data_IF_061518706207
#
_entry.id   IF_061518706207
#
_cell.length_a   1.000
_cell.length_b   1.000
_cell.length_c   1.000
_cell.angle_alpha   90.00
_cell.angle_beta   90.00
_cell.angle_gamma   90.00
#
_symmetry.space_group_name_H-M   'P 1'
#
loop_
_entity.id
_entity.type
_entity.pdbx_description
1 polymer ?
#
# COMPACT_ATOMS: atom_id res chain seq x y z
N UNK A 1 10.35 23.95 -16.93
CA UNK A 1 9.23 23.13 -18.12
C UNK A 1 8.74 22.30 -16.98
N UNK A 2 7.33 22.09 -16.86
CA UNK A 2 6.30 21.35 -16.05
C UNK A 2 6.45 19.88 -16.28
N UNK A 3 7.02 18.66 -15.70
CA UNK A 3 7.20 17.85 -16.45
C UNK A 3 6.15 16.91 -16.40
N UNK A 4 5.60 16.54 -17.75
CA UNK A 4 4.40 16.02 -17.82
C UNK A 4 4.23 14.19 -17.85
N UNK A 5 3.95 14.19 -16.73
CA UNK A 5 3.90 12.69 -15.80
C UNK A 5 3.41 11.59 -17.10
N UNK A 6 3.80 10.26 -16.92
CA UNK A 6 3.03 9.34 -17.66
C UNK A 6 1.91 8.49 -16.61
N UNK A 7 1.11 7.70 -17.20
CA UNK A 7 0.14 7.46 -16.19
C UNK A 7 0.37 6.32 -15.06
N UNK A 8 1.82 5.38 -15.29
CA UNK A 8 2.46 4.54 -14.47
C UNK A 8 3.40 5.76 -13.73
N UNK A 9 3.56 6.75 -13.49
CA UNK A 9 4.26 7.73 -13.21
C UNK A 9 3.31 8.72 -12.18
N UNK A 10 2.20 8.90 -12.34
CA UNK A 10 0.92 9.27 -11.61
C UNK A 10 0.23 8.16 -10.41
N UNK A 11 0.52 7.11 -10.99
CA UNK A 11 0.32 5.80 -9.97
C UNK A 11 0.96 5.78 -8.80
N UNK A 12 2.57 6.26 -9.33
CA UNK A 12 3.93 6.08 -8.15
C UNK A 12 3.69 6.72 -7.78
N UNK A 13 3.33 7.94 -7.98
CA UNK A 13 3.38 9.48 -6.92
C UNK A 13 1.84 9.17 -6.30
N UNK A 14 0.29 9.02 -7.34
CA UNK A 14 -0.19 8.71 -5.46
C UNK A 14 0.29 7.78 -4.28
N UNK A 15 0.80 7.24 -4.34
CA UNK A 15 1.34 5.93 -3.53
C UNK A 15 2.37 6.76 -2.93
N UNK A 16 3.64 7.20 -3.36
CA UNK A 16 4.99 8.14 -2.33
C UNK A 16 4.08 9.20 -2.00
N UNK A 17 3.04 9.66 -2.22
CA UNK A 17 2.84 11.27 -1.84
C UNK A 17 1.89 11.01 -0.13
N UNK A 18 0.93 9.92 -0.65
CA UNK A 18 0.47 9.30 0.10
C UNK A 18 0.97 9.14 1.77
N UNK A 19 2.13 7.94 1.03
CA UNK A 19 3.16 7.41 2.53
C UNK A 19 4.24 8.33 2.99
N UNK A 20 4.76 9.70 2.34
CA UNK A 20 5.64 10.16 2.95
C UNK A 20 5.49 11.02 4.10
N UNK A 21 4.25 11.53 4.06
CA UNK A 21 3.65 12.20 5.03
C UNK A 21 2.50 11.55 6.29
N UNK A 22 2.37 9.97 6.52
CA UNK A 22 1.01 9.73 6.91
C UNK A 22 0.93 10.14 8.62
N UNK A 23 2.14 10.96 9.13
CA UNK A 23 1.99 11.62 10.49
C UNK A 23 0.95 12.41 10.46
N UNK A 24 1.45 13.60 9.34
CA UNK A 24 0.60 14.88 8.97
C UNK A 24 -0.63 15.03 9.13
N UNK A 25 -0.90 13.41 8.27
CA UNK A 25 -2.82 12.96 7.50
C UNK A 25 -3.78 13.33 8.96
N UNK A 26 -4.25 14.13 8.73
CA UNK A 26 -5.50 14.49 10.11
C UNK A 26 -7.02 14.98 9.19
N UNK A 27 -7.91 14.25 9.31
CA UNK A 27 -8.41 12.82 9.37
C UNK A 27 -7.88 11.69 9.13
N UNK A 28 -7.11 11.29 9.04
CA UNK A 28 -6.32 9.96 8.67
C UNK A 28 -7.42 9.20 7.64
N UNK A 29 -8.58 8.42 8.38
CA UNK A 29 -9.60 7.63 7.82
C UNK A 29 -10.62 8.40 6.64
N UNK A 30 -10.65 9.94 6.22
CA UNK A 30 -10.70 10.16 5.60
C UNK A 30 -9.89 10.54 4.38
N UNK A 31 -8.21 10.55 4.52
CA UNK A 31 -7.23 10.83 3.74
C UNK A 31 -6.65 9.05 3.07
N UNK A 32 -7.22 8.42 4.20
CA UNK A 32 -6.64 7.01 3.49
C UNK A 32 -8.19 6.22 2.76
N UNK A 33 -8.96 7.20 2.68
CA UNK A 33 -10.15 6.82 1.75
C UNK A 33 -9.64 7.61 0.34
N UNK A 34 -9.46 8.58 0.52
CA UNK A 34 -9.28 9.05 -0.94
C UNK A 34 -8.40 8.70 -1.58
N UNK A 35 -6.98 8.62 -0.54
CA UNK A 35 -5.72 7.40 -1.35
C UNK A 35 -6.47 6.29 -1.91
N UNK A 36 -6.86 5.49 -1.61
CA UNK A 36 -7.46 4.68 -2.45
C UNK A 36 -8.48 4.59 -3.11
N UNK A 37 -9.14 5.62 -3.64
CA UNK A 37 -10.21 6.20 -4.36
C UNK A 37 -9.56 6.62 -5.57
N UNK A 38 -8.08 7.32 -5.49
CA UNK A 38 -7.31 7.78 -6.44
C UNK A 38 -6.39 6.76 -6.92
N UNK A 39 -6.01 6.37 -6.15
CA UNK A 39 -5.39 4.87 -6.60
C UNK A 39 -5.82 3.90 -7.90
N UNK A 40 -6.95 3.51 -6.97
CA UNK A 40 -8.08 2.78 -7.65
C UNK A 40 -8.09 2.87 -8.98
N UNK A 41 -8.98 4.68 -9.29
CA UNK A 41 -9.02 5.24 -10.54
C UNK A 41 -8.43 5.39 -11.65
N UNK A 42 -6.97 5.23 -10.75
CA UNK A 42 -5.47 5.36 -11.80
C UNK A 42 -5.07 4.55 -12.62
N UNK A 43 -5.41 3.53 -11.48
CA UNK A 43 -5.10 1.88 -11.95
C UNK A 43 -5.78 1.28 -12.84
N UNK A 44 -7.12 1.83 -13.04
CA UNK A 44 -8.12 1.49 -13.48
C UNK A 44 -8.14 2.16 -15.14
N UNK A 45 -7.45 3.61 -14.98
CA UNK A 45 -7.34 4.44 -16.25
C UNK A 45 -6.39 4.04 -16.88
N UNK A 46 -4.83 3.34 -16.40
CA UNK A 46 -4.13 3.06 -16.55
C UNK A 46 -4.06 1.05 -17.46
N UNK A 47 -4.72 0.68 -16.77
CA UNK A 47 -5.05 -0.61 -17.74
C UNK A 47 -6.07 -0.14 -19.05
N UNK A 48 -6.69 0.51 -18.99
CA UNK A 48 -8.10 0.95 -20.17
C UNK A 48 -7.07 2.03 -21.37
N UNK A 49 -5.83 2.29 -20.82
CA UNK A 49 -5.08 2.95 -22.24
C UNK A 49 -5.00 2.76 -23.04
N UNK A 50 -4.72 0.72 -22.99
CA UNK A 50 -3.94 0.54 -24.28
C UNK A 50 -5.24 -0.63 -24.46
N UNK A 51 -6.34 -0.23 -25.03
CA UNK A 51 -7.57 -1.32 -25.37
C UNK A 51 -7.16 -2.32 -26.29
N UNK A 52 -6.50 -2.40 -27.26
CA UNK A 52 -6.26 -3.05 -28.15
C UNK A 52 -4.53 -3.37 -28.48
N UNK A 53 -3.99 -3.62 -27.48
CA UNK A 53 -2.86 -3.55 -26.87
C UNK A 53 -2.44 -4.14 -25.84
N UNK A 54 -2.74 -5.67 -25.33
CA UNK A 54 -2.87 -6.62 -24.27
C UNK A 54 -1.22 -6.20 -23.95
N UNK A 55 -0.11 -6.36 -23.94
CA UNK A 55 1.01 -6.37 -24.03
C UNK A 55 1.63 -5.16 -23.47
N UNK A 56 1.44 -4.16 -24.16
CA UNK A 56 1.56 -2.81 -23.55
C UNK A 56 0.85 -2.71 -22.49
N UNK A 57 -0.18 -3.09 -22.44
CA UNK A 57 -1.26 -3.07 -21.25
C UNK A 57 -0.49 -3.46 -19.76
N UNK A 58 0.10 -5.14 -19.91
CA UNK A 58 0.51 -5.98 -18.67
C UNK A 58 1.92 -5.18 -18.37
N UNK A 59 2.74 -4.81 -19.64
CA UNK A 59 3.68 -4.06 -18.54
C UNK A 59 3.82 -2.77 -17.77
N UNK A 60 3.16 -1.95 -18.77
CA UNK A 60 2.50 -0.50 -17.95
C UNK A 60 2.12 -0.77 -16.57
N UNK A 61 0.88 -2.14 -16.42
CA UNK A 61 0.63 -2.29 -15.31
C UNK A 61 1.59 -3.38 -14.55
N UNK A 62 2.72 -3.74 -14.90
CA UNK A 62 3.80 -4.12 -13.92
C UNK A 62 4.39 -3.40 -13.61
N UNK A 63 4.95 -2.45 -14.52
CA UNK A 63 5.88 -1.29 -14.33
C UNK A 63 4.89 -0.82 -12.67
N UNK A 64 4.19 -0.12 -13.17
CA UNK A 64 3.55 0.60 -11.98
C UNK A 64 3.10 -0.22 -10.57
N UNK A 65 2.91 -1.69 -10.90
CA UNK A 65 3.09 -2.89 -9.39
C UNK A 65 4.14 -2.36 -8.70
N UNK A 66 5.72 -2.30 -9.38
CA UNK A 66 6.89 -2.42 -9.00
C UNK A 66 7.40 -1.24 -8.55
N UNK A 67 6.92 0.41 -8.95
CA UNK A 67 6.58 1.19 -8.55
C UNK A 67 6.23 1.51 -7.04
N UNK A 68 4.82 0.85 -7.16
CA UNK A 68 4.28 0.78 -5.59
C UNK A 68 4.67 0.35 -4.90
N UNK A 69 5.31 -1.13 -5.04
CA UNK A 69 6.00 -1.83 -4.02
C UNK A 69 7.49 -0.93 -3.61
N UNK A 70 8.42 -0.66 -4.48
CA UNK A 70 9.34 0.36 -3.98
C UNK A 70 8.90 1.41 -3.10
N UNK A 71 7.94 1.84 -3.19
CA UNK A 71 7.17 3.44 -2.71
C UNK A 71 6.92 2.91 -1.46
N UNK A 72 5.80 1.48 -0.90
CA UNK A 72 5.58 1.47 -0.15
C UNK A 72 6.98 0.37 0.59
N UNK A 73 7.79 0.10 0.22
CA UNK A 73 9.35 -0.43 1.11
C UNK A 73 9.85 0.71 1.35
N UNK A 74 10.31 1.94 0.87
CA UNK A 74 10.58 3.20 1.17
C UNK A 74 10.12 3.43 2.24
N UNK A 75 8.53 3.64 2.75
CA UNK A 75 7.58 3.79 3.89
C UNK A 75 7.70 2.88 5.06
N UNK A 76 7.89 1.40 4.64
CA UNK A 76 8.38 0.47 5.81
C UNK A 76 9.57 0.94 6.31
N UNK A 77 10.84 1.26 5.50
CA UNK A 77 12.44 1.43 5.77
C UNK A 77 12.20 2.52 6.63
N UNK A 78 11.96 3.87 6.36
CA UNK A 78 11.56 4.89 7.21
C UNK A 78 10.69 5.09 8.05
N UNK A 79 9.95 4.31 8.63
CA UNK A 79 8.73 4.44 9.69
C UNK A 79 9.63 4.41 10.81
N UNK A 80 8.72 4.84 12.05
CA UNK A 80 9.17 4.69 13.52
C UNK A 80 8.36 3.52 14.37
N UNK A 81 9.07 2.93 13.92
CA UNK A 81 8.25 1.47 14.84
C UNK A 81 8.33 1.82 15.92
N UNK A 82 8.51 2.53 16.86
CA UNK A 82 8.88 2.94 18.25
C UNK A 82 7.00 3.94 18.52
N UNK A 83 6.55 4.54 17.04
CA UNK A 83 5.66 5.20 17.28
C UNK A 83 3.91 3.94 17.08
N UNK A 84 3.16 3.64 17.74
CA UNK A 84 2.18 3.31 17.50
C UNK A 84 1.44 3.24 16.85
N UNK A 85 0.83 4.87 16.99
CA UNK A 85 0.12 5.37 15.83
C UNK A 85 0.74 5.25 14.18
N UNK A 86 2.02 5.52 14.19
CA UNK A 86 2.35 5.52 12.79
C UNK A 86 2.56 4.06 12.32
N UNK A 87 3.18 2.84 13.19
CA UNK A 87 2.35 1.56 12.62
C UNK A 87 1.39 1.25 12.30
N UNK A 88 0.51 1.54 13.28
CA UNK A 88 -0.67 1.38 13.08
C UNK A 88 -1.54 1.88 11.85
N UNK A 89 -1.29 2.99 11.22
CA UNK A 89 -1.25 3.93 9.66
C UNK A 89 -0.62 3.44 8.71
N UNK A 90 0.93 2.89 8.82
CA UNK A 90 0.96 1.82 7.63
C UNK A 90 0.48 0.97 8.15
N UNK A 91 -0.15 0.23 8.96
CA UNK A 91 -0.69 -1.19 8.56
C UNK A 91 -1.76 -1.04 7.45
N UNK A 92 -2.81 0.41 8.20
CA UNK A 92 -3.93 0.04 7.02
C UNK A 92 -3.51 0.91 5.80
N UNK A 93 -2.54 1.36 5.38
CA UNK A 93 -1.93 1.83 4.28
C UNK A 93 -1.73 0.62 3.58
N UNK A 94 -1.04 -0.23 3.67
CA UNK A 94 -0.42 -1.48 3.11
C UNK A 94 -1.87 -2.11 2.89
N UNK A 95 -2.40 -2.18 3.81
CA UNK A 95 -4.00 -2.98 4.17
C UNK A 95 -4.66 -2.27 2.58
N UNK A 96 -5.42 -0.88 2.70
CA UNK A 96 -6.03 -1.01 1.46
C UNK A 96 -5.05 -0.82 0.49
N UNK A 97 -4.08 -0.46 0.12
CA UNK A 97 -3.24 -0.68 -0.94
C UNK A 97 -3.57 -2.41 -1.69
N UNK A 98 -3.49 -3.22 -0.46
CA UNK A 98 -3.39 -4.50 -1.34
C UNK A 98 -4.88 -4.83 -1.44
N UNK A 99 -6.04 -4.46 -0.78
CA UNK A 99 -7.15 -4.47 -1.13
C UNK A 99 -7.67 -3.71 -2.51
N UNK A 100 -7.07 -2.94 -3.12
CA UNK A 100 -6.87 -2.12 -4.13
C UNK A 100 -6.29 -2.85 -5.45
N UNK A 101 -5.16 -3.56 -5.22
CA UNK A 101 -4.48 -4.24 -5.69
C UNK A 101 -5.32 -5.63 -6.19
N UNK A 102 -5.71 -6.60 -4.60
CA UNK A 102 -6.84 -7.44 -5.45
C UNK A 102 -7.64 -7.47 -6.29
N UNK A 103 -8.40 -6.31 -6.09
CA UNK A 103 -9.80 -5.79 -7.13
C UNK A 103 -9.07 -6.68 -8.83
N UNK A 104 -8.18 -5.99 -9.18
CA UNK A 104 -7.48 -6.35 -10.13
C UNK A 104 -7.52 -8.02 -10.66
N UNK A 105 -6.84 -8.87 -9.60
CA UNK A 105 -6.77 -10.05 -9.47
C UNK A 105 -7.93 -11.03 -10.42
N UNK A 106 -9.40 -10.26 -10.30
CA UNK A 106 -10.46 -10.66 -10.84
C UNK A 106 -10.54 -9.96 -11.81
N UNK A 107 -10.54 -9.25 -12.59
CA UNK A 107 -10.43 -8.54 -13.85
C UNK A 107 -9.81 -9.20 -14.87
N UNK A 108 -10.97 -9.42 -16.20
CA UNK A 108 -10.25 -9.53 -17.20
C UNK A 108 -9.07 -9.14 -18.28
N UNK A 109 -9.08 -8.06 -17.56
CA UNK A 109 -8.29 -6.86 -18.19
C UNK A 109 -6.82 -6.77 -18.52
N UNK A 110 -6.21 -7.69 -17.56
CA UNK A 110 -5.13 -8.21 -17.13
C UNK A 110 -4.96 -9.64 -17.34
N UNK A 111 -3.66 -9.98 -18.02
CA UNK A 111 -4.25 -11.34 -18.65
C UNK A 111 -2.81 -12.34 -17.63
N UNK A 112 -1.80 -11.26 -17.33
CA UNK A 112 -0.62 -11.97 -16.56
C UNK A 112 -1.12 -11.36 -15.01
N UNK A 113 -1.12 -11.67 -14.28
CA UNK A 113 -1.03 -11.93 -13.08
C UNK A 113 -0.02 -11.92 -11.76
N UNK A 114 0.91 -12.56 -12.81
CA UNK A 114 2.07 -13.26 -11.66
C UNK A 114 2.84 -12.15 -10.82
N UNK A 115 3.13 -10.79 -11.72
CA UNK A 115 3.49 -9.12 -10.86
C UNK A 115 2.70 -9.08 -9.83
N UNK A 116 1.26 -8.87 -10.01
CA UNK A 116 0.46 -8.71 -9.30
C UNK A 116 -0.14 -9.66 -8.31
N UNK A 117 0.25 -11.34 -8.69
CA UNK A 117 0.29 -12.07 -6.90
C UNK A 117 1.24 -11.99 -6.02
N UNK A 118 2.27 -11.89 -6.91
CA UNK A 118 4.21 -11.72 -6.04
C UNK A 118 4.05 -10.28 -5.60
N UNK A 119 3.71 -9.00 -5.76
CA UNK A 119 3.63 -7.90 -5.05
C UNK A 119 2.29 -7.82 -4.19
N UNK A 120 1.46 -8.55 -4.41
CA UNK A 120 0.16 -8.54 -3.29
C UNK A 120 0.82 -9.35 -2.20
N UNK A 121 1.09 -10.60 -2.45
CA UNK A 121 1.94 -11.61 -1.09
C UNK A 121 2.53 -10.93 -0.68
N UNK A 122 3.45 -9.85 -0.91
CA UNK A 122 5.00 -9.34 -0.59
C UNK A 122 4.39 -8.34 0.53
N UNK A 123 3.38 -7.29 -0.13
CA UNK A 123 2.78 -6.65 0.96
C UNK A 123 1.84 -7.00 2.09
N UNK A 124 1.50 -8.53 1.86
CA UNK A 124 0.77 -9.30 3.00
C UNK A 124 1.64 -10.06 3.73
N UNK A 125 3.01 -10.28 3.95
CA UNK A 125 4.24 -10.43 4.51
C UNK A 125 4.65 -9.53 5.18
N UNK A 126 4.50 -7.98 4.91
CA UNK A 126 5.28 -6.79 5.12
C UNK A 126 3.78 -6.60 6.27
N UNK A 127 2.42 -6.33 5.99
CA UNK A 127 1.00 -6.33 6.99
C UNK A 127 1.19 -7.52 8.51
N UNK A 128 1.81 -8.60 8.09
CA UNK A 128 1.91 -9.47 9.66
C UNK A 128 2.95 -8.68 10.05
N UNK A 129 4.25 -9.15 9.37
CA UNK A 129 5.27 -8.67 10.39
C UNK A 129 5.05 -6.99 11.44
N UNK A 130 4.75 -6.35 10.21
CA UNK A 130 4.62 -4.95 11.09
C UNK A 130 3.25 -5.41 12.08
N UNK A 131 2.47 -6.37 12.34
CA UNK A 131 1.23 -6.57 13.50
C UNK A 131 2.13 -7.86 14.09
N UNK A 132 3.18 -7.77 14.27
CA UNK A 132 3.81 -8.91 14.97
C UNK A 132 4.72 -8.02 15.82
N UNK A 133 5.36 -7.42 15.34
CA UNK A 133 6.27 -5.55 15.90
C UNK A 133 5.17 -4.84 16.91
N UNK A 134 4.10 -4.28 16.09
CA UNK A 134 2.83 -3.89 16.97
C UNK A 134 2.50 -4.69 18.05
N UNK A 135 2.06 -5.82 18.35
CA UNK A 135 2.02 -7.03 19.48
C UNK A 135 2.92 -6.67 19.87
N UNK A 136 4.70 -7.40 19.51
CA UNK A 136 5.46 -7.24 20.01
C UNK A 136 5.78 -6.29 21.32
N UNK A 137 5.84 -4.99 20.96
CA UNK A 137 6.10 -3.87 21.43
C UNK A 137 4.88 -3.08 22.42
N UNK A 138 3.56 -3.34 22.18
CA UNK A 138 2.78 -2.62 22.37
C UNK A 138 1.80 -3.27 23.76
N UNK A 139 1.86 -5.00 22.84
CA UNK A 139 1.04 -5.92 23.44
C UNK A 139 1.56 -6.19 25.08
N UNK A 140 3.00 -5.99 25.31
CA UNK A 140 3.32 -6.23 26.88
C UNK A 140 2.55 -5.27 28.14
N UNK A 141 2.34 -4.07 27.65
CA UNK A 141 1.39 -3.39 28.69
C UNK A 141 0.58 -4.14 29.79
N UNK A 142 -0.45 -4.35 28.82
CA UNK A 142 -1.95 -5.19 29.70
C UNK A 142 -0.97 -6.55 30.07
N UNK A 143 -0.35 -6.84 29.71
CA UNK A 143 0.44 -8.89 30.00
C UNK A 143 0.84 -8.74 31.20
N UNK A 144 1.63 -7.34 31.41
CA UNK A 144 2.61 -7.02 32.87
C UNK A 144 1.31 -6.52 34.13
N UNK A 145 0.99 -5.22 33.65
CA UNK A 145 -0.50 -4.99 34.75
C UNK A 145 -1.21 -6.58 35.21
N UNK A 146 -2.03 -7.07 34.66
CA UNK A 146 -2.48 -8.56 34.84
C UNK A 146 -1.46 -9.50 36.07
N UNK A 147 -0.04 -9.40 35.05
CA UNK A 147 0.99 -10.39 36.33
C UNK A 147 0.88 -9.48 37.40
N UNK A 148 0.60 -8.44 37.71
CA UNK A 148 0.93 -7.47 38.95
C UNK A 148 -0.63 -7.33 39.72
N UNK A 149 -1.70 -7.62 39.38
CA UNK A 149 -2.67 -8.10 39.69
C UNK A 149 -3.51 -9.36 40.00
N UNK A 150 -3.02 -10.05 39.35
CA UNK A 150 -3.42 -11.42 38.90
C UNK A 150 -2.22 -12.28 40.49
N UNK A 151 -3.13 -12.04 41.80
CA UNK A 151 -3.17 -13.13 42.48
C UNK A 151 -4.32 -13.40 43.09
#
# INVERSE_FOLDING_TARGET
MDRVYSIEERVILIVREFVHDLKGKEPFPSHLSDYSFRLRAKLVELVNQFPSDANARNFAFDSALEGILKSLESAINGANLEDKKEIERLIQTLEKTNEVLKNFLYSDQIRDKQTLSKVSGKIGEWIEGLRMELNRRFGGLWNRIKSLFGK
#
